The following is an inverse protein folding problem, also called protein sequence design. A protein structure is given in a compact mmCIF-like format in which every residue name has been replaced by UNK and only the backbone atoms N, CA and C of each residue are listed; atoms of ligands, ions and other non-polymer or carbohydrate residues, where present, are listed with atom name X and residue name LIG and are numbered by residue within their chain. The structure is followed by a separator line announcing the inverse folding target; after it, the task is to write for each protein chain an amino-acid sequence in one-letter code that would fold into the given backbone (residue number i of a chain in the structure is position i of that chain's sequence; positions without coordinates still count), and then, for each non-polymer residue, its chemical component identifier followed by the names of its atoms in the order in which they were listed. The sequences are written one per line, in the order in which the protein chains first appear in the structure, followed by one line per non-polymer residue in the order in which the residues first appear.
data_IF_625344795956
#
_entry.id   IF_625344795956
#
_cell.length_a   1.000
_cell.length_b   1.000
_cell.length_c   1.000
_cell.angle_alpha   90.00
_cell.angle_beta   90.00
_cell.angle_gamma   90.00
#
_symmetry.space_group_name_H-M   'P 1'
#
loop_
_entity.id
_entity.type
_entity.pdbx_description
1 polymer ?
#
# COMPACT_ATOMS: atom_id res chain seq x y z
N UNK A 1 15.90 -8.77 8.49
CA UNK A 1 15.09 -8.56 7.32
C UNK A 1 16.07 -8.22 5.96
N UNK A 2 15.08 -8.72 5.18
CA UNK A 2 15.63 -8.22 3.68
C UNK A 2 14.35 -7.59 2.99
N UNK A 3 15.57 -6.66 2.56
CA UNK A 3 14.89 -5.32 1.89
C UNK A 3 14.54 -6.04 0.29
N UNK A 4 13.98 -5.78 -0.36
CA UNK A 4 14.14 -5.75 -1.92
C UNK A 4 14.62 -4.45 -2.59
N UNK A 5 14.90 -4.32 -3.40
CA UNK A 5 15.00 -3.12 -4.39
C UNK A 5 13.77 -2.75 -5.23
N UNK A 6 12.73 -3.51 -5.35
CA UNK A 6 11.46 -2.77 -5.64
C UNK A 6 10.51 -3.81 -5.97
N UNK A 7 9.35 -3.90 -6.02
CA UNK A 7 8.43 -4.72 -6.26
C UNK A 7 8.56 -6.06 -7.34
N UNK A 8 9.36 -4.98 -8.25
CA UNK A 8 10.18 -5.82 -9.51
C UNK A 8 10.75 -6.72 -9.07
N UNK A 9 11.71 -7.18 -7.82
CA UNK A 9 12.09 -8.11 -7.56
C UNK A 9 10.89 -9.37 -7.45
N UNK A 10 9.97 -9.22 -6.83
CA UNK A 10 8.81 -9.67 -5.96
C UNK A 10 8.37 -10.54 -7.63
N UNK A 11 7.72 -9.64 -8.62
CA UNK A 11 7.36 -9.54 -9.50
C UNK A 11 8.71 -10.54 -10.49
N UNK A 12 9.88 -10.89 -10.30
CA UNK A 12 10.72 -11.77 -10.84
C UNK A 12 10.73 -12.87 -10.15
N UNK A 13 10.39 -12.98 -9.10
CA UNK A 13 10.60 -14.20 -8.24
C UNK A 13 9.56 -14.76 -8.69
N UNK A 14 7.97 -14.16 -8.98
CA UNK A 14 7.40 -14.68 -9.54
C UNK A 14 7.01 -15.23 -10.76
N UNK A 15 8.17 -15.20 -11.54
CA UNK A 15 8.29 -15.38 -12.82
C UNK A 15 9.04 -16.47 -12.91
N UNK A 16 9.80 -16.52 -12.16
CA UNK A 16 10.92 -17.95 -11.56
C UNK A 16 10.87 -19.03 -10.84
N UNK A 17 9.77 -18.88 -10.61
CA UNK A 17 8.83 -19.89 -8.95
C UNK A 17 8.52 -21.33 -10.20
N UNK A 18 8.22 -21.57 -11.13
CA UNK A 18 8.19 -22.25 -11.70
C UNK A 18 9.72 -23.33 -11.87
N UNK A 19 10.82 -22.92 -12.34
CA UNK A 19 11.90 -23.00 -12.08
C UNK A 19 12.58 -23.59 -10.80
N UNK A 20 12.64 -22.40 -9.92
CA UNK A 20 12.97 -22.94 -8.55
C UNK A 20 11.83 -24.22 -8.16
N UNK A 21 10.78 -24.15 -8.19
CA UNK A 21 10.08 -25.51 -7.92
C UNK A 21 10.73 -26.48 -8.27
N UNK A 22 11.54 -26.91 -9.70
CA UNK A 22 11.87 -27.94 -10.11
C UNK A 22 13.00 -28.25 -9.16
N UNK A 23 13.80 -27.10 -8.45
CA UNK A 23 15.32 -27.28 -7.96
C UNK A 23 14.86 -27.63 -6.25
N UNK A 24 13.49 -27.41 -5.76
CA UNK A 24 12.81 -27.77 -4.39
C UNK A 24 12.12 -28.76 -4.30
N UNK A 25 12.52 -29.34 -2.93
CA UNK A 25 12.02 -30.93 -2.62
C UNK A 25 11.02 -30.33 -1.46
N UNK A 26 9.88 -28.61 -1.32
CA UNK A 26 9.33 -28.53 -0.47
C UNK A 26 7.96 -28.08 -2.26
N UNK A 27 6.67 -27.99 -2.07
CA UNK A 27 5.89 -27.43 -2.29
C UNK A 27 5.54 -26.42 -2.76
N UNK A 28 5.10 -25.70 -3.45
CA UNK A 28 5.12 -24.11 -3.77
C UNK A 28 3.45 -24.18 -3.78
N UNK A 29 2.73 -23.72 -2.84
CA UNK A 29 1.90 -22.98 -2.38
C UNK A 29 1.04 -21.95 -3.66
N UNK A 30 2.37 -20.81 -4.27
CA UNK A 30 2.29 -19.85 -4.76
C UNK A 30 1.89 -20.72 -6.76
N UNK A 31 2.26 -21.68 -7.04
CA UNK A 31 2.23 -22.39 -7.93
C UNK A 31 0.66 -23.16 -8.02
N UNK A 32 0.18 -23.15 -7.33
CA UNK A 32 -1.44 -23.76 -6.91
C UNK A 32 -2.34 -23.53 -8.00
N UNK A 33 -3.27 -24.31 -8.55
CA UNK A 33 -4.10 -23.73 -9.21
C UNK A 33 -5.61 -24.47 -8.65
N UNK A 34 -5.55 -25.05 -7.93
CA UNK A 34 -6.88 -25.60 -7.48
C UNK A 34 -7.45 -24.66 -6.51
N UNK A 35 -6.92 -24.02 -5.90
CA UNK A 35 -7.08 -22.94 -4.96
C UNK A 35 -7.51 -21.55 -5.24
N UNK A 36 -8.28 -21.07 -6.52
CA UNK A 36 -8.58 -19.97 -7.04
C UNK A 36 -9.29 -18.91 -6.08
N UNK A 37 -10.25 -19.34 -5.68
CA UNK A 37 -11.22 -18.30 -4.64
C UNK A 37 -9.88 -17.86 -3.40
N UNK A 38 -8.94 -18.88 -2.85
CA UNK A 38 -8.02 -18.33 -1.94
C UNK A 38 -6.98 -17.47 -2.57
N UNK A 39 -6.67 -17.78 -3.70
CA UNK A 39 -5.52 -17.15 -4.39
C UNK A 39 -5.60 -15.79 -4.86
N UNK A 40 -7.19 -15.55 -5.18
CA UNK A 40 -7.69 -14.89 -6.14
C UNK A 40 -7.53 -14.94 -7.67
N UNK A 41 -6.15 -15.81 -8.16
CA UNK A 41 -5.88 -16.53 -9.09
C UNK A 41 -5.92 -17.68 -9.37
N UNK A 42 -6.30 -18.29 -10.93
CA UNK A 42 -6.37 -19.63 -10.98
C UNK A 42 -4.73 -20.00 -11.25
N UNK A 43 -4.45 -19.42 -11.85
CA UNK A 43 -2.40 -19.79 -12.44
C UNK A 43 -1.69 -18.39 -11.98
N UNK A 44 -0.11 -18.69 -11.48
CA UNK A 44 0.97 -17.85 -11.48
C UNK A 44 0.81 -16.35 -12.60
N UNK A 45 0.51 -17.07 -14.10
CA UNK A 45 0.28 -16.08 -15.13
C UNK A 45 -0.71 -15.29 -14.82
N UNK A 46 -1.95 -15.49 -14.65
CA UNK A 46 -2.86 -14.74 -14.31
C UNK A 46 -2.27 -13.65 -12.93
N UNK A 47 -1.72 -14.16 -12.43
CA UNK A 47 -1.33 -12.96 -11.33
C UNK A 47 -0.16 -12.21 -11.40
N UNK A 48 0.56 -12.37 -12.74
CA UNK A 48 1.70 -12.23 -12.86
C UNK A 48 0.53 -10.91 -14.25
N UNK A 49 0.13 -11.30 -14.97
CA UNK A 49 -0.75 -10.23 -15.45
C UNK A 49 -1.04 -9.31 -14.44
N UNK A 50 -1.80 -9.23 -13.86
CA UNK A 50 -2.35 -8.27 -12.56
C UNK A 50 -1.35 -7.46 -12.03
N UNK A 51 0.01 -8.16 -11.35
CA UNK A 51 1.18 -7.15 -11.10
C UNK A 51 1.84 -6.21 -12.50
N UNK A 52 1.54 -6.55 -13.55
CA UNK A 52 2.45 -5.85 -14.44
C UNK A 52 1.48 -4.46 -15.25
N UNK A 53 0.18 -5.14 -15.34
CA UNK A 53 -0.56 -4.76 -16.34
C UNK A 53 -2.18 -4.00 -15.96
N UNK A 54 -2.00 -4.45 -14.25
CA UNK A 54 -3.09 -4.36 -13.94
C UNK A 54 -4.15 -4.78 -13.60
N UNK A 55 -5.09 -4.44 -12.43
CA UNK A 55 -6.60 -4.72 -12.30
C UNK A 55 -7.64 -4.44 -12.25
N UNK A 56 -8.32 -4.44 -13.88
CA UNK A 56 -9.41 -3.05 -13.40
C UNK A 56 -10.41 -3.38 -12.72
N UNK A 57 -11.04 -4.51 -11.92
CA UNK A 57 -12.13 -4.78 -11.38
C UNK A 57 -11.64 -4.22 -10.17
N UNK A 58 -10.36 -4.70 -9.22
CA UNK A 58 -9.84 -3.64 -8.29
C UNK A 58 -9.91 -2.36 -8.58
N UNK A 59 -9.64 -1.50 -9.40
CA UNK A 59 -8.92 -0.84 -10.01
C UNK A 59 -10.57 0.13 -9.55
N UNK A 60 -11.89 -0.04 -10.32
CA UNK A 60 -12.90 0.11 -10.31
C UNK A 60 -13.74 -0.25 -8.52
N UNK A 61 -13.72 -0.85 -7.91
CA UNK A 61 -13.98 -1.10 -6.52
C UNK A 61 -13.14 -0.26 -5.31
N UNK A 62 -11.99 0.06 -6.03
CA UNK A 62 -11.41 1.13 -5.18
C UNK A 62 -11.47 2.90 -5.68
N UNK A 63 -11.88 3.07 -6.59
CA UNK A 63 -12.93 4.08 -7.07
C UNK A 63 -14.17 4.17 -6.10
N UNK A 64 -14.67 3.11 -6.35
CA UNK A 64 -16.56 3.13 -5.63
C UNK A 64 -15.85 3.85 -4.07
N UNK A 65 -15.04 2.87 -3.63
CA UNK A 65 -14.71 2.80 -2.25
C UNK A 65 -14.19 4.34 -2.34
N UNK A 66 -13.79 5.35 -2.65
CA UNK A 66 -12.88 6.20 -2.15
C UNK A 66 -13.81 7.64 -2.72
N UNK A 67 -14.95 7.04 -4.13
CA UNK A 67 -16.13 8.57 -4.20
C UNK A 67 -17.05 8.23 -3.09
N UNK A 68 -17.22 7.13 -2.41
CA UNK A 68 -17.87 6.83 -1.52
C UNK A 68 -17.73 7.99 -0.01
N UNK A 69 -16.42 7.88 0.00
CA UNK A 69 -15.50 8.86 0.61
C UNK A 69 -15.53 10.32 1.00
N UNK A 70 -16.05 11.36 1.58
CA UNK A 70 -16.56 12.67 1.30
C UNK A 70 -14.77 13.34 1.65
N UNK A 71 -13.72 12.80 0.74
CA UNK A 71 -12.14 12.89 0.95
C UNK A 71 -12.72 15.17 1.43
N UNK A 72 -12.84 15.63 0.33
CA UNK A 72 -12.73 17.51 0.56
C UNK A 72 -13.44 17.74 1.84
N UNK A 73 -14.25 16.62 2.66
CA UNK A 73 -14.79 17.47 3.85
C UNK A 73 -13.65 17.27 5.08
N UNK A 74 -12.38 16.18 4.85
CA UNK A 74 -11.26 16.22 5.99
C UNK A 74 -10.44 16.61 5.54
N UNK A 75 -9.41 17.11 4.76
CA UNK A 75 -8.92 17.77 4.29
C UNK A 75 -8.67 18.86 4.30
N UNK A 76 -8.19 19.95 5.37
CA UNK A 76 -8.29 20.95 5.83
C UNK A 76 -8.32 22.32 4.81
N UNK A 77 -7.42 22.01 3.82
CA UNK A 77 -6.53 22.76 2.67
C UNK A 77 -7.51 22.59 1.26
N UNK A 78 -8.54 23.95 1.10
CA UNK A 78 -9.10 24.23 0.02
C UNK A 78 -7.79 24.21 -1.14
N UNK A 79 -7.67 24.14 -2.26
CA UNK A 79 -6.64 24.67 -3.21
C UNK A 79 -6.49 26.08 -2.94
N UNK A 80 -5.18 26.52 -2.21
CA UNK A 80 -5.07 27.86 -2.81
C UNK A 80 -4.99 28.63 -4.23
N UNK A 81 -6.20 29.39 -4.60
CA UNK A 81 -6.16 30.14 -5.41
C UNK A 81 -5.07 31.10 -5.74
N UNK A 82 -3.85 31.13 -6.77
CA UNK A 82 -3.61 32.54 -6.27
C UNK A 82 -3.61 33.08 -7.56
N UNK A 83 -4.29 33.96 -7.04
CA UNK A 83 -4.40 35.40 -8.48
C UNK A 83 -3.23 35.77 -8.55
N UNK A 84 -3.05 35.84 -10.28
CA UNK A 84 -1.86 37.09 -10.60
C UNK A 84 -2.26 37.79 -11.59
N UNK A 85 -1.98 38.65 -11.96
CA UNK A 85 -2.17 39.66 -13.16
C UNK A 85 -1.28 39.01 -14.45
N UNK A 86 -1.99 38.93 -15.73
CA UNK A 86 -1.09 38.37 -16.63
C UNK A 86 -2.21 38.77 -17.65
N UNK A 87 -1.33 38.60 -19.17
CA UNK A 87 -2.08 39.54 -20.32
C UNK A 87 -3.24 39.14 -20.56
N UNK A 88 -3.46 37.26 -20.83
CA UNK A 88 -4.93 36.84 -20.56
C UNK A 88 -5.45 35.97 -18.91
N UNK A 89 -6.45 36.12 -19.02
CA UNK A 89 -7.08 35.26 -17.64
C UNK A 89 -8.01 35.43 -17.63
N UNK A 90 -8.91 34.93 -16.76
CA UNK A 90 -10.39 34.35 -16.48
C UNK A 90 -11.02 36.09 -15.81
N UNK A 91 -10.29 36.81 -15.62
CA UNK A 91 -11.56 37.67 -15.22
C UNK A 91 -10.41 39.30 -15.41
N UNK A 92 -11.25 40.62 -15.68
CA UNK A 92 -10.43 41.36 -15.84
C UNK A 92 -10.10 42.22 -14.32
N UNK A 93 -8.88 42.85 -14.43
CA UNK A 93 -9.10 43.83 -13.17
C UNK A 93 -8.95 45.25 -13.86
N UNK A 94 -10.48 46.12 -13.51
CA UNK A 94 -10.71 47.10 -14.19
C UNK A 94 -9.62 48.40 -13.65
N UNK A 95 -9.40 48.20 -12.62
CA UNK A 95 -8.53 49.44 -12.44
C UNK A 95 -6.94 49.45 -12.80
N UNK A 96 -6.60 47.84 -13.16
CA UNK A 96 -4.89 48.18 -14.00
C UNK A 96 -5.54 48.27 -15.15
N UNK A 97 -7.12 47.58 -15.53
CA UNK A 97 -6.98 48.02 -17.48
C UNK A 97 -7.48 49.49 -17.25
N UNK A 98 -7.75 50.34 -16.44
CA UNK A 98 -7.66 52.03 -16.86
C UNK A 98 -6.85 52.63 -16.84
N UNK A 99 -5.72 52.21 -15.62
CA UNK A 99 -4.46 52.60 -15.73
C UNK A 99 -3.51 52.26 -17.09
N UNK A 100 -3.83 51.51 -18.20
CA UNK A 100 -3.14 50.58 -18.90
C UNK A 100 -2.25 50.27 -18.91
N UNK A 101 -2.16 49.27 -17.72
CA UNK A 101 -1.32 48.11 -17.51
C UNK A 101 -1.66 47.17 -18.26
N UNK A 102 -0.50 46.65 -18.86
CA UNK A 102 -0.53 45.52 -19.60
C UNK A 102 -1.27 44.19 -18.81
N UNK A 103 -0.46 44.15 -17.92
CA UNK A 103 -1.07 42.68 -17.06
C UNK A 103 -2.38 43.04 -16.54
N UNK A 104 -3.41 43.02 -17.18
CA UNK A 104 -4.70 43.70 -16.73
C UNK A 104 -5.97 42.57 -16.13
N UNK A 105 -5.31 41.27 -16.70
CA UNK A 105 -6.13 40.12 -16.50
C UNK A 105 -6.06 39.37 -15.49
N UNK A 106 -6.90 38.63 -14.77
CA UNK A 106 -6.86 37.88 -13.68
C UNK A 106 -6.79 36.58 -13.87
N UNK A 107 -5.63 36.11 -13.69
CA UNK A 107 -5.05 34.69 -13.80
C UNK A 107 -5.32 33.81 -12.54
N UNK A 108 -6.54 32.61 -12.66
CA UNK A 108 -6.50 31.70 -11.30
C UNK A 108 -6.03 30.41 -10.91
N UNK A 109 -4.63 30.48 -10.49
CA UNK A 109 -3.53 29.20 -10.65
C UNK A 109 -3.96 28.33 -9.62
N UNK A 110 -4.74 27.07 -9.52
CA UNK A 110 -4.21 26.20 -8.78
C UNK A 110 -2.81 25.69 -8.23
N UNK A 111 -2.25 26.52 -7.37
CA UNK A 111 -1.30 25.91 -6.69
C UNK A 111 -1.78 24.46 -6.26
N UNK A 112 -1.44 23.35 -6.37
CA UNK A 112 -1.04 22.13 -5.26
C UNK A 112 0.46 22.71 -5.18
N UNK A 113 0.87 23.10 -3.83
CA UNK A 113 2.14 23.10 -3.20
C UNK A 113 2.16 21.69 -2.60
N UNK A 114 2.72 20.88 -3.39
CA UNK A 114 3.07 19.18 -2.67
C UNK A 114 4.78 19.16 -2.35
N UNK A 115 5.49 20.77 -1.97
CA UNK A 115 6.94 20.97 -2.12
C UNK A 115 6.45 21.47 -0.28
N UNK A 116 6.43 20.18 0.40
CA UNK A 116 6.88 20.09 1.61
C UNK A 116 7.08 18.98 2.65
N UNK A 117 6.07 18.44 2.51
CA UNK A 117 5.92 16.97 3.35
C UNK A 117 6.01 15.64 2.47
N UNK A 118 7.17 14.86 3.06
CA UNK A 118 7.66 13.59 2.44
C UNK A 118 7.15 12.53 3.45
N UNK A 119 6.38 11.70 3.23
CA UNK A 119 6.02 10.65 4.47
C UNK A 119 5.74 9.02 4.00
N UNK A 120 6.85 8.15 4.61
CA UNK A 120 6.78 6.51 4.10
C UNK A 120 5.79 5.58 4.66
N UNK A 121 4.63 5.12 3.51
CA UNK A 121 3.38 4.45 4.67
C UNK A 121 4.59 3.06 4.48
N UNK A 122 4.58 1.99 5.63
CA UNK A 122 4.31 0.48 5.75
C UNK A 122 3.53 -0.40 5.91
N UNK A 123 3.10 -1.06 5.15
CA UNK A 123 1.79 -1.93 5.15
C UNK A 123 2.30 -3.20 5.65
N UNK A 124 2.28 -3.95 6.31
CA UNK A 124 2.25 -5.22 6.51
C UNK A 124 1.01 -6.05 6.21
N UNK A 125 1.31 -6.56 5.46
CA UNK A 125 0.20 -7.98 4.27
C UNK A 125 0.95 -9.01 4.45
N UNK A 126 0.97 -9.78 5.71
CA UNK A 126 1.34 -11.07 6.57
C UNK A 126 -0.39 -10.78 7.02
N UNK A 127 -0.49 -12.17 6.92
CA UNK A 127 -2.53 -12.56 7.34
C UNK A 127 -2.21 -13.89 7.22
N UNK A 128 -3.45 -13.99 8.28
CA UNK A 128 -3.74 -15.75 8.33
C UNK A 128 -4.37 -16.06 6.94
N UNK A 129 -3.82 -17.53 6.74
CA UNK A 129 -4.67 -18.51 5.63
C UNK A 129 -5.98 -17.82 5.46
N UNK A 130 -6.59 -17.77 6.56
CA UNK A 130 -7.98 -17.85 7.30
C UNK A 130 -8.69 -16.62 6.55
N UNK A 131 -8.23 -15.73 6.49
CA UNK A 131 -8.49 -14.79 6.29
C UNK A 131 -9.29 -14.79 4.50
N UNK A 132 -10.67 -13.91 4.05
CA UNK A 132 -11.23 -14.02 2.70
C UNK A 132 -11.13 -12.95 2.24
N UNK A 133 -10.55 -13.47 0.83
CA UNK A 133 -10.34 -12.50 -0.39
C UNK A 133 -11.40 -10.89 -0.28
N UNK A 134 -12.11 -10.97 0.50
CA UNK A 134 -13.56 -10.16 0.29
C UNK A 134 -13.35 -9.07 1.36
N UNK A 135 -12.57 -9.61 2.72
CA UNK A 135 -12.43 -9.03 3.40
C UNK A 135 -10.60 -7.69 3.05
N UNK A 136 -9.78 -8.88 2.32
CA UNK A 136 -8.71 -8.51 2.00
C UNK A 136 -8.74 -6.98 1.38
N UNK A 137 -9.86 -7.16 0.29
CA UNK A 137 -10.07 -5.91 -0.88
C UNK A 137 -10.55 -4.59 0.06
N UNK A 138 -11.97 -5.27 1.09
CA UNK A 138 -12.47 -4.07 1.79
C UNK A 138 -10.89 -3.93 2.69
N UNK A 139 -9.86 -3.87 3.49
CA UNK A 139 -8.47 -3.36 3.77
C UNK A 139 -8.11 -3.07 2.76
N UNK A 140 -7.49 -3.33 1.70
CA UNK A 140 -7.11 -2.72 0.42
C UNK A 140 -7.61 -1.18 0.03
N UNK A 141 -8.96 -1.25 0.04
CA UNK A 141 -10.04 -0.23 -0.13
C UNK A 141 -9.90 0.54 0.76
N UNK A 142 -9.71 0.12 2.26
CA UNK A 142 -9.92 1.59 3.55
C UNK A 142 -8.08 1.95 3.73
N UNK A 143 -7.16 1.13 2.95
CA UNK A 143 -6.27 1.45 2.91
C UNK A 143 -5.70 2.67 1.67
N UNK A 144 -6.28 2.75 0.50
CA UNK A 144 -6.26 3.30 -0.47
C UNK A 144 -6.81 4.33 -0.44
N UNK A 145 -8.11 4.58 0.08
CA UNK A 145 -8.97 5.80 0.82
C UNK A 145 -8.17 6.80 1.84
N UNK A 146 -7.49 6.06 2.38
CA UNK A 146 -5.75 6.76 3.67
C UNK A 146 -4.88 7.66 2.80
N UNK A 147 -4.46 6.88 1.59
CA UNK A 147 -3.20 7.20 0.26
C UNK A 147 -3.77 8.28 0.10
N UNK A 148 -4.94 8.56 -0.46
CA UNK A 148 -5.68 9.81 -1.24
C UNK A 148 -5.82 10.76 -0.91
N UNK A 149 -6.21 10.47 0.92
CA UNK A 149 -6.49 12.06 1.78
C UNK A 149 -5.60 12.34 1.65
N UNK A 150 -4.37 11.76 2.20
CA UNK A 150 -3.15 12.14 2.68
C UNK A 150 -2.59 13.18 1.57
N UNK A 151 -2.35 12.39 0.41
CA UNK A 151 -2.62 12.97 -1.07
C UNK A 151 -2.77 14.92 -1.66
N UNK A 152 -4.25 14.57 -1.01
CA UNK A 152 -4.80 15.51 -1.11
C UNK A 152 -4.17 16.96 0.36
N UNK A 153 -4.13 16.14 1.13
CA UNK A 153 -3.39 17.04 1.90
C UNK A 153 -2.15 17.28 1.81
N UNK A 154 -1.49 17.01 0.62
CA UNK A 154 -0.14 18.01 0.31
C UNK A 154 1.17 16.81 0.52
N UNK A 155 0.82 15.62 0.81
CA UNK A 155 1.80 15.14 1.38
C UNK A 155 2.24 13.66 -0.04
N UNK A 156 3.55 13.95 -0.72
CA UNK A 156 3.99 12.98 -1.14
C UNK A 156 4.86 12.32 -0.56
N UNK A 157 3.78 10.43 -0.81
CA UNK A 157 3.53 9.97 -0.31
C UNK A 157 4.48 8.66 -0.73
N UNK A 158 5.89 7.63 -0.12
CA UNK A 158 6.16 6.88 -0.58
C UNK A 158 4.95 5.59 0.18
N UNK A 159 5.14 4.11 -0.48
CA UNK A 159 4.73 3.11 -0.08
C UNK A 159 5.82 1.71 0.09
N UNK A 160 5.34 1.46 0.83
CA UNK A 160 6.42 -0.12 0.88
C UNK A 160 5.42 -0.74 1.50
N UNK A 161 5.61 -2.15 1.09
CA UNK A 161 4.44 -3.67 1.89
C UNK A 161 5.56 -4.27 2.44
N UNK A 162 5.31 -4.87 3.59
CA UNK A 162 5.89 -5.89 5.26
C UNK A 162 5.34 -6.96 4.95
N UNK A 163 6.42 -8.24 5.25
CA UNK A 163 5.89 -9.35 5.15
C UNK A 163 6.46 -9.89 6.45
N UNK A 164 6.49 -10.17 7.65
CA UNK A 164 6.91 -10.88 8.91
C UNK A 164 5.99 -12.27 9.16
N UNK A 165 7.51 -13.04 9.29
CA UNK A 165 6.53 -14.14 9.65
C UNK A 165 7.63 -15.23 10.65
N UNK A 166 7.11 -16.15 11.12
CA UNK A 166 8.07 -16.65 12.02
C UNK A 166 7.33 -18.38 12.15
N UNK A 167 8.48 -19.17 12.62
CA UNK A 167 7.95 -20.27 13.35
C UNK A 167 7.47 -20.32 14.73
N UNK A 168 6.32 -21.12 14.37
CA UNK A 168 5.28 -21.20 15.71
C UNK A 168 6.68 -21.82 16.77
N UNK A 169 7.55 -22.10 16.76
CA UNK A 169 8.59 -21.96 17.91
C UNK A 169 9.88 -20.57 18.17
N UNK A 170 9.13 -20.29 19.73
CA UNK A 170 9.23 -19.04 19.72
C UNK A 170 10.64 -18.25 20.16
N UNK A 171 11.71 -19.52 19.74
CA UNK A 171 13.27 -19.37 20.25
C UNK A 171 13.76 -18.70 19.04
N UNK A 172 13.36 -18.70 17.91
CA UNK A 172 14.20 -18.62 16.65
C UNK A 172 13.21 -17.54 15.75
N UNK A 173 14.35 -16.40 15.30
CA UNK A 173 13.84 -15.01 15.03
C UNK A 173 13.51 -15.22 13.76
N UNK A 174 12.17 -14.52 13.65
CA UNK A 174 11.23 -14.24 12.42
C UNK A 174 11.96 -13.84 11.09
N UNK A 175 11.57 -13.65 9.87
CA UNK A 175 11.72 -13.67 9.14
C UNK A 175 11.39 -12.51 8.07
N UNK A 176 11.67 -11.03 7.41
CA UNK A 176 10.74 -9.95 7.20
C UNK A 176 11.11 -9.30 6.10
N UNK A 177 10.36 -8.90 5.20
CA UNK A 177 10.46 -8.61 3.83
C UNK A 177 9.95 -7.18 3.73
N UNK A 178 11.20 -6.52 3.31
CA UNK A 178 10.48 -5.13 3.13
C UNK A 178 10.42 -4.82 1.27
N UNK A 179 8.71 -4.54 1.15
CA UNK A 179 8.87 -4.48 -0.63
C UNK A 179 8.56 -3.06 -0.84
N UNK A 180 9.50 -2.18 -1.78
CA UNK A 180 9.38 -0.82 -1.45
C UNK A 180 8.51 -0.91 -3.18
N UNK A 181 7.36 -0.12 -3.16
CA UNK A 181 6.33 -0.22 -4.40
C UNK A 181 6.65 1.18 -4.81
N UNK A 182 6.63 2.55 -4.21
CA UNK A 182 6.73 3.74 -5.14
C UNK A 182 7.59 4.66 -3.98
N UNK A 183 8.49 5.74 -4.40
CA UNK A 183 9.38 6.13 -3.10
C UNK A 183 8.07 7.77 -3.26
N UNK A 184 8.42 8.34 -1.91
CA UNK A 184 7.87 9.59 -1.99
C UNK A 184 8.52 10.80 -3.21
N UNK A 185 7.33 11.37 -3.98
CA UNK A 185 7.24 11.95 -5.05
C UNK A 185 7.57 11.14 -6.10
N UNK A 186 7.04 10.01 -6.57
CA UNK A 186 7.22 8.97 -7.71
C UNK A 186 5.58 8.97 -7.44
N UNK A 187 4.75 8.66 -8.43
CA UNK A 187 3.00 8.26 -9.11
C UNK A 187 3.10 6.72 -8.53
N UNK A 188 1.72 6.92 -7.11
CA UNK A 188 1.49 5.45 -7.58
C UNK A 188 0.28 5.21 -8.14
N UNK A 189 0.36 4.18 -9.27
CA UNK A 189 -0.64 3.85 -9.92
C UNK A 189 -1.83 3.28 -9.20
N UNK A 190 -3.12 3.29 -9.56
CA UNK A 190 -4.12 2.77 -8.82
C UNK A 190 -4.18 1.20 -8.74
N UNK A 191 -3.91 0.58 -10.05
CA UNK A 191 -3.63 -0.73 -10.18
C UNK A 191 -2.65 -1.30 -9.32
N UNK A 192 -1.28 -0.94 -9.47
CA UNK A 192 -0.31 -0.94 -8.62
C UNK A 192 -0.69 -1.36 -7.32
N UNK A 193 -1.47 -0.13 -6.98
CA UNK A 193 -1.95 -0.17 -5.56
C UNK A 193 -3.24 -1.04 -5.04
N UNK A 194 -4.23 -1.83 -6.12
CA UNK A 194 -5.43 -2.74 -5.70
C UNK A 194 -4.62 -4.03 -5.94
N UNK A 195 -3.61 -4.20 -6.62
CA UNK A 195 -2.77 -5.10 -6.66
C UNK A 195 -1.78 -5.36 -5.46
N UNK A 196 -1.02 -4.71 -4.85
CA UNK A 196 -0.64 -4.94 -3.67
C UNK A 196 -1.11 -4.53 -2.00
N UNK A 197 -2.13 -3.62 -2.26
CA UNK A 197 -3.11 -3.49 -0.80
C UNK A 197 -4.41 -4.81 -0.79
N UNK A 198 -5.08 -4.78 -2.42
CA UNK A 198 -6.63 -5.71 -2.52
C UNK A 198 -6.73 -6.67 -2.54
N UNK A 199 -6.05 -6.79 -3.45
CA UNK A 199 -5.78 -8.37 -4.26
C UNK A 199 -4.99 -9.45 -3.22
N UNK A 200 -5.67 -10.78 -3.03
CA UNK A 200 -5.04 -11.76 -2.55
C UNK A 200 -3.49 -12.47 -2.61
N UNK A 201 -3.34 -12.57 -4.28
CA UNK A 201 -2.26 -12.95 -4.84
C UNK A 201 -1.01 -12.40 -4.70
N UNK A 202 -1.35 -11.15 -3.97
CA UNK A 202 0.08 -9.93 -3.72
C UNK A 202 0.87 -10.89 -2.54
N UNK A 203 0.20 -11.26 -1.85
CA UNK A 203 0.65 -12.35 -0.59
C UNK A 203 0.97 -13.52 -1.36
N UNK A 204 -0.41 -14.33 -1.81
CA UNK A 204 -0.63 -15.89 -1.85
C UNK A 204 0.03 -16.19 -3.03
N UNK A 205 0.88 -15.41 -4.22
CA UNK A 205 1.52 -15.76 -5.05
C UNK A 205 2.60 -14.83 -4.95
N UNK A 206 2.54 -13.69 -4.85
CA UNK A 206 4.22 -12.62 -5.01
C UNK A 206 4.97 -13.41 -3.60
N UNK A 207 4.15 -12.30 -2.76
CA UNK A 207 5.48 -12.92 -0.96
C UNK A 207 5.41 -14.36 -0.88
N UNK A 208 4.74 -15.50 -1.02
CA UNK A 208 5.23 -16.93 -1.22
C UNK A 208 6.27 -17.22 -2.30
N UNK A 209 5.95 -16.99 -3.39
CA UNK A 209 7.16 -16.77 -4.46
C UNK A 209 8.28 -16.41 -4.20
N UNK A 210 8.46 -15.43 -3.54
CA UNK A 210 9.66 -15.03 -2.59
C UNK A 210 10.35 -16.04 -1.81
N UNK A 211 9.26 -16.43 -0.83
CA UNK A 211 9.50 -17.47 0.40
C UNK A 211 10.35 -18.74 -0.51
N UNK A 212 9.85 -19.35 -1.28
CA UNK A 212 10.36 -20.12 -1.85
C UNK A 212 11.80 -20.03 -2.79
N UNK A 213 12.02 -19.00 -3.21
CA UNK A 213 13.54 -18.57 -3.68
C UNK A 213 14.18 -18.84 -2.77
N UNK A 214 14.37 -18.24 -1.39
CA UNK A 214 15.25 -18.70 0.26
C UNK A 214 15.72 -19.91 0.11
N UNK A 215 16.51 -19.75 0.65
CA UNK A 215 18.05 -20.62 1.22
C UNK A 215 17.07 -21.62 2.44
N UNK A 216 17.48 -22.78 2.39
CA UNK A 216 16.81 -23.31 3.82
C UNK A 216 17.21 -22.85 5.03
N UNK A 217 18.48 -22.38 5.24
CA UNK A 217 18.39 -21.55 6.74
C UNK A 217 17.40 -20.76 6.88
N UNK A 218 17.17 -19.66 5.88
CA UNK A 218 15.57 -18.97 6.16
C UNK A 218 14.55 -19.31 5.77
N UNK A 219 14.34 -20.30 5.28
CA UNK A 219 12.74 -20.99 5.09
C UNK A 219 12.58 -21.46 6.32
N UNK A 220 13.89 -22.24 6.96
CA UNK A 220 13.92 -22.89 8.92
C UNK A 220 13.23 -21.57 9.35
N UNK A 221 13.50 -20.24 9.19
CA UNK A 221 13.72 -19.24 10.25
C UNK A 221 12.10 -18.82 10.19
N UNK A 222 11.75 -18.61 9.23
CA UNK A 222 10.23 -18.54 8.79
C UNK A 222 8.99 -19.76 8.86
N UNK A 223 9.23 -20.47 9.44
CA UNK A 223 8.69 -21.64 9.69
C UNK A 223 8.16 -22.33 8.21
N UNK A 224 8.85 -22.26 7.27
CA UNK A 224 8.35 -22.70 5.95
C UNK A 224 9.10 -24.25 5.55
N UNK A 225 8.98 -25.29 6.33
CA UNK A 225 9.30 -26.70 5.77
C UNK A 225 8.14 -27.85 5.49
N UNK A 226 9.35 -28.61 5.05
CA UNK A 226 8.64 -30.11 4.32
C UNK A 226 7.35 -30.39 5.43
N UNK A 227 5.71 -30.20 5.25
CA UNK A 227 5.01 -30.95 5.75
C UNK A 227 4.58 -29.87 6.99
N UNK A 228 4.70 -28.36 6.68
CA UNK A 228 4.35 -27.40 7.78
C UNK A 228 4.10 -26.46 6.79
N UNK A 229 3.47 -25.15 7.30
CA UNK A 229 2.83 -23.83 6.23
C UNK A 229 3.94 -23.01 5.93
N UNK A 230 3.52 -21.49 5.47
CA UNK A 230 4.40 -20.56 5.14
C UNK A 230 5.11 -19.35 6.39
N UNK A 231 4.77 -20.18 7.67
CA UNK A 231 4.98 -19.66 8.80
C UNK A 231 3.74 -19.17 9.20
N UNK A 232 4.09 -18.20 11.30
CA UNK A 232 2.71 -17.66 11.52
C UNK A 232 3.06 -16.32 11.33
N UNK A 233 1.82 -15.37 10.88
CA UNK A 233 1.82 -13.72 10.57
C UNK A 233 2.60 -13.24 12.08
N UNK A 234 3.27 -12.13 11.89
CA UNK A 234 3.67 -11.42 12.92
C UNK A 234 3.52 -9.79 12.94
N UNK A 235 3.86 -9.08 13.85
CA UNK A 235 4.03 -7.36 13.36
C UNK A 235 5.45 -7.33 13.55
N UNK A 236 5.52 -6.60 12.18
CA UNK A 236 6.84 -5.84 11.95
C UNK A 236 7.73 -5.67 12.98
N UNK A 237 9.12 -6.18 12.87
CA UNK A 237 10.10 -6.28 13.96
C UNK A 237 11.16 -5.21 13.72
N UNK A 238 11.32 -4.68 12.38
CA UNK A 238 12.49 -3.54 12.48
C UNK A 238 12.14 -2.23 12.26
N UNK A 239 12.68 -1.00 12.90
CA UNK A 239 12.48 0.00 12.94
C UNK A 239 11.84 0.94 12.04
N UNK A 240 11.45 1.73 12.24
CA UNK A 240 10.72 2.91 11.24
C UNK A 240 11.98 3.71 10.88
N UNK A 241 12.03 3.75 9.44
CA UNK A 241 12.66 5.35 9.10
C UNK A 241 12.14 6.22 9.75
N UNK A 242 12.95 7.75 10.00
CA UNK A 242 12.52 9.02 10.50
C UNK A 242 11.10 9.31 8.93
N UNK A 243 10.03 10.29 9.49
CA UNK A 243 9.23 10.14 8.39
C UNK A 243 8.22 9.23 8.00
N UNK A 244 8.02 8.02 8.79
CA UNK A 244 7.15 7.01 8.22
C UNK A 244 6.58 6.57 9.30
N UNK A 245 5.65 5.50 8.50
CA UNK A 245 4.37 5.18 9.52
C UNK A 245 3.99 3.78 9.28
N UNK A 246 3.92 2.85 10.05
CA UNK A 246 3.78 1.33 10.02
C UNK A 246 1.72 1.22 10.28
N UNK A 247 1.37 0.79 9.33
CA UNK A 247 0.10 -0.43 9.89
C UNK A 247 0.09 -1.87 9.40
N UNK A 248 0.65 -2.44 11.16
CA UNK A 248 0.66 -3.40 10.90
C UNK A 248 -0.70 -4.73 11.28
N UNK A 249 -0.14 -5.32 11.66
CA UNK A 249 -1.66 -6.70 11.74
C UNK A 249 -1.86 -6.54 13.28
N UNK A 250 -3.21 -6.49 13.54
CA UNK A 250 -3.92 -6.36 14.56
C UNK A 250 -4.02 -4.69 14.97
N UNK A 251 -3.52 -3.99 14.81
CA UNK A 251 -4.16 -2.41 14.95
C UNK A 251 -4.54 -1.87 14.20
N UNK A 252 -5.87 -2.21 14.54
CA UNK A 252 -7.12 -1.70 14.20
C UNK A 252 -7.76 -1.31 12.71
N UNK A 253 -7.32 -2.01 11.72
CA UNK A 253 -8.53 -2.50 10.67
C UNK A 253 -9.00 -3.77 11.37
N UNK A 254 -9.43 -3.80 12.50
CA UNK A 254 -10.00 -5.13 12.78
C UNK A 254 -11.39 -5.83 12.39
N UNK A 255 -11.18 -6.46 11.63
CA UNK A 255 -11.69 -7.16 10.33
C UNK A 255 -13.22 -8.40 10.75
N UNK A 256 -13.51 -7.87 12.11
CA UNK A 256 -14.66 -8.07 12.46
C UNK A 256 -16.17 -6.96 12.10
N UNK A 257 -17.06 -7.29 11.50
CA UNK A 257 -17.69 -6.32 10.70
C UNK A 257 -18.46 -5.17 11.68
N UNK A 258 -18.69 -3.75 11.49
CA UNK A 258 -19.34 -3.53 10.08
C UNK A 258 -18.66 -1.99 9.55
N UNK A 259 -19.28 -1.51 8.27
CA UNK A 259 -18.54 -0.34 7.89
C UNK A 259 -18.97 1.47 7.88
N UNK A 260 -18.19 2.19 8.37
CA UNK A 260 -18.13 3.68 7.99
C UNK A 260 -16.73 3.98 6.80
N UNK A 261 -16.85 2.80 6.09
CA UNK A 261 -15.36 2.81 5.12
C UNK A 261 -13.89 2.73 6.29
N UNK A 262 -14.35 2.04 7.47
CA UNK A 262 -13.84 1.48 8.81
C UNK A 262 -13.20 2.78 9.31
N UNK A 263 -13.88 3.34 10.34
CA UNK A 263 -14.31 4.50 10.35
C UNK A 263 -13.18 5.60 9.83
N UNK A 264 -12.99 6.14 8.05
CA UNK A 264 -12.21 7.07 7.70
C UNK A 264 -10.42 6.73 7.54
N UNK A 265 -10.18 5.02 7.21
CA UNK A 265 -8.89 4.75 7.18
C UNK A 265 -7.97 5.44 8.83
N UNK A 266 -9.01 4.78 9.80
CA UNK A 266 -8.98 5.22 10.70
C UNK A 266 -8.87 7.09 11.26
N UNK A 267 -9.57 7.69 10.84
CA UNK A 267 -9.27 9.18 10.85
C UNK A 267 -7.61 9.81 9.78
N UNK A 268 -7.44 9.31 8.77
CA UNK A 268 -6.43 9.62 8.20
C UNK A 268 -4.99 9.60 8.73
N UNK A 269 -4.90 8.45 9.06
CA UNK A 269 -3.87 7.85 10.09
C UNK A 269 -3.70 8.24 11.74
N UNK A 270 -5.21 8.59 12.07
CA UNK A 270 -5.65 9.42 13.17
C UNK A 270 -4.63 10.38 13.23
N UNK A 271 -4.51 11.15 11.99
CA UNK A 271 -3.41 12.72 11.60
C UNK A 271 -2.17 12.69 11.30
N UNK A 272 -1.66 11.75 10.46
CA UNK A 272 -0.46 11.38 10.32
C UNK A 272 0.56 11.80 11.60
N UNK A 273 -0.10 10.57 12.63
CA UNK A 273 0.08 10.61 14.03
C UNK A 273 0.79 11.76 14.30
N UNK A 274 0.30 12.95 14.51
CA UNK A 274 0.41 14.45 14.92
C UNK A 274 2.07 14.42 14.11
N UNK A 275 2.19 14.65 13.07
CA UNK A 275 3.55 15.34 11.98
C UNK A 275 4.38 15.06 12.85
N UNK A 276 4.74 13.31 13.22
CA UNK A 276 6.07 13.07 13.63
C UNK A 276 6.82 13.48 14.67
N UNK A 277 6.44 13.40 15.94
CA UNK A 277 6.95 13.18 17.25
C UNK A 277 6.40 12.05 18.30
N UNK A 278 5.68 10.87 17.70
CA UNK A 278 5.07 9.91 17.84
C UNK A 278 4.70 9.64 19.49
N UNK A 279 3.09 9.30 19.67
CA UNK A 279 2.34 8.49 20.45
C UNK A 279 0.89 8.10 20.28
N UNK A 280 0.41 6.85 20.55
CA UNK A 280 0.70 5.94 21.27
C UNK A 280 0.96 4.76 21.11
N UNK A 281 1.61 3.92 21.27
CA UNK A 281 2.17 2.26 21.61
C UNK A 281 1.12 1.92 22.99
N UNK A 282 0.13 1.44 22.92
CA UNK A 282 -0.13 0.63 24.54
C UNK A 282 -0.65 -0.61 24.04
N UNK A 283 0.13 -1.54 24.56
CA UNK A 283 -0.64 -3.05 24.59
C UNK A 283 -1.51 -2.99 25.41
N UNK A 284 -2.88 -3.66 24.70
CA UNK A 284 -3.48 -4.84 25.16
C UNK A 284 -3.71 -5.95 24.75
N UNK A 285 -2.59 -6.98 25.03
CA UNK A 285 -2.58 -8.46 24.25
C UNK A 285 -3.25 -9.40 23.67
#
# INVERSE_FOLDING_TARGET
FRQLDSIGEMIDAMQHAPEQQEQSDLGAASLRTDEERWSGTRTMDEALELARYGWEEGRQRLRQVVGRVAIDQLVGRRPIVESRLDFAGDEVDIGAYLHGEPEHMVDYQVRQDTHGKQAMMYVNASMSSRVSSERIMQRGGALYAAIEALRTEGYSLGLTMVESTEEDDRYIRGVEYQIPVVQPGEYLDIDTAAFCLAHPAFLRRGVFALKEHEPNNIRHAMGFMRGRSYGWPICMVSDLPPHSFLIDQGEGLDLHSDSDVQRFAQKVVDRTLETLGHGPASDER
#
